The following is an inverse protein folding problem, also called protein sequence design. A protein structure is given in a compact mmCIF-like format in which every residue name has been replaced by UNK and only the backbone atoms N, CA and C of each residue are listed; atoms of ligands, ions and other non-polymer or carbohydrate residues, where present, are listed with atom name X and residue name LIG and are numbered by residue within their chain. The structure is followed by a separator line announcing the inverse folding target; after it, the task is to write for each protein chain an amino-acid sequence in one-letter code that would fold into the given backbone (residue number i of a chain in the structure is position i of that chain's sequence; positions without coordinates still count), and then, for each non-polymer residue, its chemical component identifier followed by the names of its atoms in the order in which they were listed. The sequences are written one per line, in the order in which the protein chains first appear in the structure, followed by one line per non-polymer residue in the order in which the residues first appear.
data_IF_435997131965
#
_entry.id   IF_435997131965
#
_cell.length_a   1.000
_cell.length_b   1.000
_cell.length_c   1.000
_cell.angle_alpha   90.00
_cell.angle_beta   90.00
_cell.angle_gamma   90.00
#
_symmetry.space_group_name_H-M   'P 1'
#
loop_
_entity.id
_entity.type
_entity.pdbx_description
1 polymer ?
#
# COMPACT_ATOMS: atom_id res chain seq x y z
N UNK A 1 7.83 29.57 -19.39
CA UNK A 1 7.60 29.09 -17.96
C UNK A 1 7.32 27.26 -18.39
N UNK A 2 7.96 26.60 -19.63
CA UNK A 2 8.04 25.59 -19.45
C UNK A 2 9.01 24.06 -19.20
N UNK A 3 10.06 24.79 -18.13
CA UNK A 3 11.33 23.66 -18.12
C UNK A 3 11.03 23.81 -16.05
N UNK A 4 10.38 24.46 -15.50
CA UNK A 4 9.85 23.82 -14.35
C UNK A 4 8.66 22.89 -14.12
N UNK A 5 8.26 22.27 -14.93
CA UNK A 5 7.25 20.69 -15.54
C UNK A 5 8.24 19.82 -15.77
N UNK A 6 9.30 20.20 -16.42
CA UNK A 6 10.03 19.39 -16.76
C UNK A 6 10.82 18.27 -15.79
N UNK A 7 11.02 19.51 -15.11
CA UNK A 7 12.20 18.67 -13.72
C UNK A 7 11.12 17.62 -12.77
N UNK A 8 10.05 18.38 -12.79
CA UNK A 8 8.70 17.56 -11.60
C UNK A 8 9.09 16.23 -12.12
N UNK A 9 8.74 15.90 -13.41
CA UNK A 9 7.90 15.08 -13.98
C UNK A 9 9.37 13.96 -13.90
N UNK A 10 10.84 14.50 -14.25
CA UNK A 10 11.59 13.78 -14.25
C UNK A 10 12.25 13.25 -12.71
N UNK A 11 12.01 13.89 -11.55
CA UNK A 11 12.37 13.38 -10.57
C UNK A 11 11.55 12.57 -10.16
N UNK A 12 10.29 12.63 -10.33
CA UNK A 12 8.89 11.83 -10.24
C UNK A 12 9.57 10.12 -11.06
N UNK A 13 9.77 10.03 -11.96
CA UNK A 13 10.17 9.12 -12.33
C UNK A 13 11.31 8.58 -12.25
N UNK A 14 12.52 9.35 -12.15
CA UNK A 14 13.71 8.66 -11.39
C UNK A 14 13.30 8.25 -9.90
N UNK A 15 12.55 8.76 -9.16
CA UNK A 15 12.17 8.06 -8.12
C UNK A 15 11.19 6.75 -7.76
N UNK A 16 10.39 6.93 -8.87
CA UNK A 16 9.49 5.68 -9.48
C UNK A 16 10.02 4.21 -9.92
N UNK A 17 11.26 5.06 -10.74
CA UNK A 17 12.22 3.93 -10.91
C UNK A 17 13.48 3.27 -9.95
N UNK A 18 13.41 4.07 -9.11
CA UNK A 18 14.42 3.99 -7.67
C UNK A 18 13.33 2.69 -6.96
N UNK A 19 12.17 3.46 -6.57
CA UNK A 19 11.02 2.51 -5.68
C UNK A 19 11.16 0.93 -6.20
N UNK A 20 11.43 1.03 -7.60
CA UNK A 20 10.77 -0.64 -8.63
C UNK A 20 12.42 -1.42 -8.50
N UNK A 21 13.14 -0.89 -8.41
CA UNK A 21 14.38 -1.20 -7.96
C UNK A 21 14.09 -2.25 -7.05
N UNK A 22 15.13 -3.49 -6.53
CA UNK A 22 15.21 -4.77 -5.36
C UNK A 22 15.98 -4.00 -4.11
N UNK A 23 16.70 -2.30 -4.17
CA UNK A 23 17.29 -1.47 -3.39
C UNK A 23 16.33 -0.58 -3.01
N UNK A 24 15.57 -0.25 -3.48
CA UNK A 24 14.39 0.57 -3.59
C UNK A 24 13.19 0.40 -3.20
N UNK A 25 12.83 -0.82 -2.98
CA UNK A 25 11.99 -1.84 -2.37
C UNK A 25 12.66 -1.77 -1.14
N UNK A 26 14.02 -2.53 -1.07
CA UNK A 26 14.68 -2.71 0.29
C UNK A 26 14.28 -1.56 1.78
N UNK A 27 14.77 -0.05 0.29
CA UNK A 27 14.86 0.69 1.28
C UNK A 27 13.09 1.10 1.88
N UNK A 28 12.70 0.85 1.06
CA UNK A 28 11.42 1.82 1.04
C UNK A 28 10.39 0.48 2.60
N UNK A 29 10.78 -1.00 2.78
CA UNK A 29 10.80 -1.76 3.50
C UNK A 29 11.39 -1.42 4.63
N UNK A 30 11.98 -1.11 4.95
CA UNK A 30 13.02 -1.06 5.65
C UNK A 30 13.38 0.07 6.55
N UNK A 31 13.74 1.61 5.80
CA UNK A 31 13.54 2.32 6.21
C UNK A 31 12.76 3.35 6.47
N UNK A 32 12.10 3.86 5.02
CA UNK A 32 10.73 4.64 5.20
C UNK A 32 9.71 3.98 5.66
N UNK A 33 9.33 2.78 5.55
CA UNK A 33 7.95 1.98 6.92
C UNK A 33 8.29 2.29 7.85
N UNK A 34 9.42 2.38 9.33
CA UNK A 34 9.24 2.23 10.53
C UNK A 34 9.50 4.11 10.83
N UNK A 35 9.37 5.08 9.37
CA UNK A 35 9.28 6.48 9.73
C UNK A 35 7.89 6.67 9.90
N UNK A 36 7.04 6.23 8.45
CA UNK A 36 6.14 6.26 8.27
C UNK A 36 4.71 5.82 9.11
N UNK A 37 5.39 4.61 9.86
CA UNK A 37 4.58 4.36 11.19
C UNK A 37 4.08 5.68 12.63
N UNK A 38 5.08 6.59 12.67
CA UNK A 38 4.99 7.68 13.61
C UNK A 38 4.52 8.94 12.75
N UNK A 39 4.95 9.18 11.82
CA UNK A 39 4.95 10.35 10.71
C UNK A 39 3.18 10.82 10.52
N UNK A 40 2.69 9.25 9.86
CA UNK A 40 1.53 8.97 9.26
C UNK A 40 0.21 9.17 10.35
N UNK A 41 0.22 8.46 11.47
CA UNK A 41 -0.59 8.59 12.34
C UNK A 41 -0.91 9.99 13.42
N UNK A 42 0.77 10.56 13.39
CA UNK A 42 0.88 11.64 14.33
C UNK A 42 0.40 13.05 13.26
N UNK A 43 0.73 12.71 11.89
CA UNK A 43 0.17 13.88 11.13
C UNK A 43 -1.59 14.22 10.56
N UNK A 44 -2.11 13.21 10.74
CA UNK A 44 -3.60 12.48 10.43
C UNK A 44 -3.20 12.18 8.87
N UNK A 45 -2.33 11.77 8.35
CA UNK A 45 -1.93 10.94 7.39
C UNK A 45 -1.23 12.29 6.11
N UNK A 46 -1.12 13.64 6.67
CA UNK A 46 -1.09 14.34 5.84
C UNK A 46 1.28 14.66 5.74
N UNK A 47 1.86 13.81 6.37
CA UNK A 47 2.70 13.29 6.09
C UNK A 47 3.38 12.17 6.02
N UNK A 48 4.22 11.74 4.89
CA UNK A 48 4.80 10.28 4.90
C UNK A 48 5.73 10.68 3.40
N UNK A 49 6.75 9.33 3.95
CA UNK A 49 7.96 9.62 3.05
C UNK A 49 7.73 8.98 1.57
N UNK A 50 6.44 8.52 1.46
CA UNK A 50 5.72 8.42 0.07
C UNK A 50 5.99 9.07 -1.16
N UNK A 51 6.80 10.05 -0.87
CA UNK A 51 7.28 10.74 -2.74
C UNK A 51 6.12 11.19 -3.13
N UNK A 52 5.18 11.51 -2.33
CA UNK A 52 4.04 12.21 -3.39
C UNK A 52 2.60 11.10 -3.39
N UNK A 53 2.88 10.00 -2.91
CA UNK A 53 2.02 8.64 -3.25
C UNK A 53 0.99 8.70 -2.22
N UNK A 54 -0.21 7.99 -2.20
CA UNK A 54 -0.87 8.01 -1.25
C UNK A 54 -0.60 6.82 -0.59
N UNK A 55 -0.54 7.45 1.21
CA UNK A 55 0.50 6.64 2.04
C UNK A 55 -0.82 6.29 3.62
N UNK A 56 -1.17 5.66 3.82
CA UNK A 56 -1.90 5.16 4.80
C UNK A 56 -1.57 4.25 5.70
N UNK A 57 -2.05 4.31 6.85
CA UNK A 57 -1.68 3.62 8.23
C UNK A 57 -2.66 2.20 8.56
N UNK A 58 -2.29 0.78 8.26
CA UNK A 58 -3.19 -0.10 8.73
C UNK A 58 -3.19 -0.38 9.64
N UNK A 59 -3.72 -0.48 11.11
CA UNK A 59 -3.55 -0.91 11.95
C UNK A 59 -4.31 -2.37 12.39
N UNK A 60 -3.87 -4.03 12.40
CA UNK A 60 -4.26 -4.89 12.57
C UNK A 60 -3.96 -5.60 13.50
N UNK A 61 -4.78 -6.87 14.13
CA UNK A 61 -4.44 -7.68 14.76
C UNK A 61 -3.30 -8.76 14.38
N UNK A 62 -2.33 -9.40 14.52
CA UNK A 62 -1.53 -10.37 14.72
C UNK A 62 -2.24 -11.58 14.65
N UNK A 63 -1.84 -12.18 13.32
CA UNK A 63 -2.69 -13.93 13.44
C UNK A 63 -2.28 -14.62 14.75
N UNK A 64 -0.91 -14.34 15.03
CA UNK A 64 -0.49 -15.40 15.70
C UNK A 64 -0.04 -15.00 17.67
N UNK A 65 -0.20 -13.53 17.45
CA UNK A 65 0.27 -12.93 18.61
C UNK A 65 -0.96 -12.23 19.21
N UNK A 66 -1.86 -11.91 18.49
CA UNK A 66 -3.08 -10.78 19.19
C UNK A 66 -2.79 -9.72 19.15
N UNK A 67 -1.77 -9.16 19.27
CA UNK A 67 -0.92 -7.86 19.31
C UNK A 67 -1.15 -6.96 17.95
N UNK A 68 -1.72 -5.73 18.53
CA UNK A 68 -1.72 -4.66 17.71
C UNK A 68 -0.45 -4.25 16.83
N UNK A 69 -1.02 -4.41 15.24
CA UNK A 69 0.41 -4.28 14.34
C UNK A 69 -0.06 -2.88 13.51
N UNK A 70 0.97 -2.04 13.17
CA UNK A 70 0.96 -1.25 12.29
C UNK A 70 2.09 -0.54 11.43
N UNK A 71 1.41 -0.70 10.01
CA UNK A 71 1.98 -0.81 8.67
C UNK A 71 1.45 0.03 7.72
N UNK A 72 2.37 1.32 7.25
CA UNK A 72 2.12 2.07 6.38
C UNK A 72 1.99 1.46 4.93
N UNK A 73 0.96 1.85 4.18
CA UNK A 73 1.06 1.16 3.14
C UNK A 73 0.62 1.46 2.04
N UNK A 74 0.70 1.97 0.62
CA UNK A 74 0.30 2.42 -0.61
C UNK A 74 -1.02 2.06 -0.78
N UNK A 75 -1.74 3.14 -0.72
CA UNK A 75 -3.48 2.88 -1.32
C UNK A 75 -4.33 3.46 -2.17
N UNK A 76 -5.13 2.83 -2.93
CA UNK A 76 -6.45 3.15 -3.96
C UNK A 76 -7.43 3.73 -3.31
N UNK A 77 -8.54 4.24 -3.55
CA UNK A 77 -9.86 4.43 -3.64
C UNK A 77 -10.82 3.77 -4.56
N UNK A 78 -11.88 3.25 -4.04
CA UNK A 78 -12.95 2.73 -4.90
C UNK A 78 -14.08 2.86 -4.20
N UNK A 79 -14.62 4.25 -4.76
CA UNK A 79 -15.97 5.18 -3.43
C UNK A 79 -14.91 5.58 -2.32
N UNK A 80 -15.74 4.68 -1.65
CA UNK A 80 -15.39 4.70 -0.07
C UNK A 80 -14.55 3.42 0.60
N UNK A 81 -14.42 2.96 -0.21
CA UNK A 81 -13.38 2.06 -0.15
C UNK A 81 -12.04 2.23 -0.24
N UNK A 82 -10.81 1.41 0.92
CA UNK A 82 -10.00 1.62 0.55
C UNK A 82 -9.17 0.69 0.45
N UNK A 83 -8.36 0.33 -0.96
CA UNK A 83 -7.47 -0.74 -1.83
C UNK A 83 -6.19 -0.90 -1.36
N UNK A 84 -5.78 -2.67 -0.84
CA UNK A 84 -4.39 -2.78 -0.59
C UNK A 84 -4.19 -3.34 -1.25
N UNK A 85 -2.54 -3.55 -1.74
CA UNK A 85 -2.18 -4.52 -3.00
C UNK A 85 -1.10 -5.14 -1.96
N UNK A 86 -1.21 -6.79 -1.86
CA UNK A 86 -0.30 -7.40 -0.95
C UNK A 86 1.21 -7.60 -1.53
N UNK A 87 1.67 -6.85 -1.94
CA UNK A 87 2.85 -7.14 -3.21
C UNK A 87 3.98 -7.57 -2.71
N UNK A 88 4.36 -7.10 -1.19
CA UNK A 88 5.72 -7.24 -0.61
C UNK A 88 6.54 -6.82 -1.73
N UNK A 89 7.35 -6.08 -2.26
CA UNK A 89 7.76 -5.49 -3.40
C UNK A 89 8.27 -6.55 -4.19
N UNK A 90 6.97 -7.49 -4.51
CA UNK A 90 7.40 -9.08 -5.43
C UNK A 90 8.17 -10.04 -5.08
N UNK A 91 8.05 -10.51 -3.63
CA UNK A 91 8.49 -11.17 -2.59
C UNK A 91 7.71 -12.66 -3.19
N UNK A 92 8.46 -13.51 -2.95
CA UNK A 92 7.78 -15.14 -3.12
C UNK A 92 6.67 -15.70 -2.08
N UNK A 93 6.77 -14.88 -0.63
CA UNK A 93 5.85 -14.74 0.24
C UNK A 93 4.89 -13.35 0.51
N UNK A 94 3.91 -13.99 1.34
CA UNK A 94 2.75 -12.97 1.34
C UNK A 94 2.97 -12.42 2.80
N UNK A 95 2.97 -10.63 2.42
CA UNK A 95 3.19 -10.02 3.69
C UNK A 95 2.56 -10.59 5.38
N UNK A 96 2.89 -10.19 6.08
CA UNK A 96 2.95 -10.07 7.19
C UNK A 96 1.25 -9.65 7.52
N UNK A 97 1.04 -8.22 7.21
CA UNK A 97 -0.35 -7.94 7.11
C UNK A 97 -1.10 -8.76 6.72
N UNK A 98 -0.89 -9.30 5.37
CA UNK A 98 -1.97 -10.31 4.89
C UNK A 98 -2.59 -11.19 5.25
N UNK A 99 -1.89 -11.98 5.99
CA UNK A 99 -1.91 -13.09 7.06
C UNK A 99 -2.82 -12.53 8.58
N UNK A 100 -2.57 -10.97 8.68
CA UNK A 100 -3.31 -10.43 9.56
C UNK A 100 -4.63 -10.88 9.57
N UNK A 101 -4.98 -9.70 8.49
CA UNK A 101 -6.54 -9.26 7.93
C UNK A 101 -6.95 -10.51 7.49
N UNK A 102 -6.61 -11.66 7.02
CA UNK A 102 -7.09 -12.93 6.70
C UNK A 102 -7.48 -13.28 8.24
N UNK A 103 -7.09 -13.64 9.23
CA UNK A 103 -7.21 -14.25 10.31
C UNK A 103 -8.28 -13.20 11.43
N UNK A 104 -8.20 -12.05 11.44
CA UNK A 104 -8.79 -10.82 11.75
C UNK A 104 -8.98 -9.61 11.02
N UNK A 105 -10.37 -9.72 10.42
CA UNK A 105 -10.46 -8.49 9.64
C UNK A 105 -11.21 -7.36 9.90
N UNK A 106 -11.36 -7.45 11.08
CA UNK A 106 -11.66 -5.59 11.85
C UNK A 106 -10.33 -5.50 12.06
N UNK A 107 -10.35 -4.05 11.28
CA UNK A 107 -8.94 -3.20 10.71
C UNK A 107 -9.84 -2.02 11.09
N UNK A 108 -8.34 -1.47 11.21
CA UNK A 108 -8.39 0.40 11.34
C UNK A 108 -7.40 1.15 10.42
N UNK A 109 -7.92 1.71 9.56
CA UNK A 109 -6.68 2.58 8.71
C UNK A 109 -6.99 4.00 9.00
N UNK A 110 -5.87 5.05 8.79
CA UNK A 110 -5.41 5.92 8.99
C UNK A 110 -4.84 6.65 8.07
N UNK A 111 -5.61 7.60 7.42
CA UNK A 111 -5.37 8.27 5.59
C UNK A 111 -5.66 9.75 5.93
N UNK A 112 -5.63 10.46 4.85
CA UNK A 112 -6.07 11.92 5.04
C UNK A 112 -7.63 11.88 4.07
N UNK A 113 -8.27 12.70 4.25
CA UNK A 113 -8.73 13.24 3.72
C UNK A 113 -10.55 12.27 4.49
N UNK A 114 -10.61 12.35 5.54
CA UNK A 114 -11.52 11.55 6.01
C UNK A 114 -11.79 9.79 6.50
N UNK A 115 -10.96 9.68 5.13
CA UNK A 115 -10.31 7.99 5.53
C UNK A 115 -10.16 7.13 6.47
N UNK A 116 -9.91 7.92 7.66
CA UNK A 116 -9.52 7.41 9.04
C UNK A 116 -11.08 6.38 9.46
N UNK A 117 -10.38 5.73 9.88
CA UNK A 117 -11.87 4.48 10.48
C UNK A 117 -11.76 3.64 10.83
N UNK A 118 -12.54 2.93 10.88
CA UNK A 118 -12.71 1.34 11.31
C UNK A 118 -13.29 0.71 9.95
N UNK A 119 -12.89 -0.50 9.37
CA UNK A 119 -13.15 -1.22 8.38
C UNK A 119 -13.02 -3.06 8.53
N UNK A 120 -13.85 -3.35 7.72
CA UNK A 120 -13.64 -4.85 7.26
C UNK A 120 -12.84 -5.22 6.38
N UNK A 121 -11.93 -6.43 6.22
CA UNK A 121 -11.02 -6.28 5.38
C UNK A 121 -11.67 -7.37 4.32
N UNK A 122 -11.62 -7.62 2.94
CA UNK A 122 -11.58 -8.94 2.50
C UNK A 122 -10.91 -8.87 1.55
N UNK A 123 -10.55 -10.04 0.68
CA UNK A 123 -10.03 -10.42 -0.66
C UNK A 123 -11.14 -10.39 -1.78
N UNK A 124 -10.35 -9.65 -2.47
CA UNK A 124 -11.25 -9.51 -3.86
C UNK A 124 -10.62 -10.04 -4.55
N UNK A 125 -12.00 -10.37 -5.71
CA UNK A 125 -12.11 -12.20 -6.71
C UNK A 125 -12.65 -11.89 -7.80
N UNK A 126 -12.46 -12.63 -8.99
CA UNK A 126 -13.39 -12.84 -10.12
C UNK A 126 -12.68 -10.84 -10.83
N UNK A 127 -13.75 -10.79 -11.23
CA UNK A 127 -13.23 -9.58 -11.98
C UNK A 127 -13.93 -8.09 -11.45
N UNK A 128 -13.93 -8.22 -10.22
CA UNK A 128 -13.88 -6.64 -8.87
C UNK A 128 -12.29 -6.60 -8.95
N UNK A 129 -11.46 -8.18 -8.54
CA UNK A 129 -10.16 -8.26 -8.36
C UNK A 129 -9.56 -7.73 -9.64
N UNK A 130 -9.50 -7.69 -10.98
CA UNK A 130 -8.96 -8.06 -12.04
C UNK A 130 -9.43 -6.42 -12.38
N UNK A 131 -10.49 -5.32 -12.07
CA UNK A 131 -10.66 -4.07 -11.97
C UNK A 131 -9.67 -3.50 -11.53
N UNK A 132 -9.84 -3.80 -9.91
CA UNK A 132 -9.08 -2.99 -8.86
C UNK A 132 -7.63 -3.42 -8.77
N UNK A 133 -7.03 -4.53 -9.36
CA UNK A 133 -5.84 -4.40 -9.98
C UNK A 133 -5.30 -3.89 -11.18
N UNK A 134 -6.35 -3.67 -12.22
CA UNK A 134 -5.74 -2.68 -13.51
C UNK A 134 -5.53 -1.20 -12.70
N UNK A 135 -6.26 -0.88 -11.88
CA UNK A 135 -6.43 0.77 -11.20
C UNK A 135 -5.81 0.98 -10.23
N UNK A 136 -4.95 0.07 -10.14
CA UNK A 136 -3.52 0.02 -8.87
C UNK A 136 -2.66 -0.50 -9.94
N UNK A 137 -2.32 -0.86 -10.58
CA UNK A 137 -1.19 -0.98 -11.89
C UNK A 137 -1.12 0.57 -13.02
N UNK A 138 -2.33 1.75 -13.02
CA UNK A 138 -2.43 2.45 -13.11
C UNK A 138 -2.24 3.47 -12.38
N UNK A 139 -2.19 3.46 -11.02
CA UNK A 139 -2.08 4.24 -10.09
C UNK A 139 -0.44 4.17 -9.78
N UNK A 140 0.16 3.05 -9.60
CA UNK A 140 1.58 2.84 -9.22
C UNK A 140 1.91 1.48 -10.41
N UNK A 141 2.72 1.38 -11.36
CA UNK A 141 2.72 0.77 -12.32
C UNK A 141 4.19 -0.38 -11.75
N UNK A 142 4.51 -0.21 -10.75
CA UNK A 142 5.30 -1.29 -10.15
C UNK A 142 4.66 -2.51 -9.40
N UNK A 143 3.70 -2.16 -9.46
CA UNK A 143 2.84 -3.23 -9.25
C UNK A 143 2.88 -4.75 -10.17
N UNK A 144 3.19 -4.42 -11.28
CA UNK A 144 3.40 -5.26 -12.64
C UNK A 144 4.55 -5.60 -12.37
N UNK A 145 5.32 -4.90 -12.23
CA UNK A 145 6.73 -5.41 -12.26
C UNK A 145 6.80 -6.40 -10.77
N UNK A 146 6.53 -5.90 -9.55
CA UNK A 146 6.09 -6.71 -8.54
C UNK A 146 5.12 -8.40 -8.93
N UNK A 147 4.42 -7.84 -9.45
CA UNK A 147 3.59 -9.77 -10.05
C UNK A 147 4.74 -10.23 -10.86
N UNK A 148 6.07 -10.04 -11.99
CA UNK A 148 6.76 -10.40 -12.35
C UNK A 148 7.62 -11.38 -11.74
N UNK A 149 7.78 -10.51 -10.37
CA UNK A 149 9.08 -11.14 -9.69
C UNK A 149 8.33 -12.32 -8.40
N UNK A 150 6.70 -12.74 -8.03
CA UNK A 150 6.29 -13.16 -7.26
C UNK A 150 6.65 -14.99 -7.50
N UNK A 151 7.18 -15.15 -8.49
CA UNK A 151 7.65 -16.78 -8.94
C UNK A 151 6.00 -17.72 -8.87
N UNK A 152 5.04 -17.03 -9.42
CA UNK A 152 3.62 -17.38 -9.81
C UNK A 152 2.40 -17.05 -8.59
N UNK A 153 3.33 -16.46 -7.33
CA UNK A 153 2.40 -16.30 -6.08
C UNK A 153 1.76 -15.02 -7.22
N UNK A 154 0.01 -14.91 -7.07
CA UNK A 154 -0.58 -13.93 -7.21
C UNK A 154 -0.77 -12.59 -6.06
N UNK A 155 -0.74 -11.31 -6.56
CA UNK A 155 -0.41 -10.71 -5.43
C UNK A 155 -2.09 -10.23 -5.26
N UNK A 156 -2.74 -10.62 -3.78
CA UNK A 156 -3.99 -10.02 -3.47
C UNK A 156 -4.22 -8.76 -3.55
N UNK A 157 -5.68 -8.88 -3.84
CA UNK A 157 -6.20 -7.44 -3.49
C UNK A 157 -6.99 -7.05 -2.65
N UNK A 158 -6.91 -5.96 -1.52
CA UNK A 158 -7.84 -6.14 -0.65
C UNK A 158 -8.26 -4.51 -0.26
N UNK A 159 -9.33 -5.54 0.19
CA UNK A 159 -10.21 -4.41 -0.17
C UNK A 159 -11.07 -4.10 1.39
N UNK A 160 -10.91 -2.74 1.90
CA UNK A 160 -11.66 -2.37 3.28
C UNK A 160 -12.64 -1.53 2.76
N UNK A 161 -13.90 -2.10 3.52
CA UNK A 161 -15.42 -2.09 3.47
C UNK A 161 -15.57 -0.83 4.85
N UNK A 162 -15.94 0.62 5.20
CA UNK A 162 -16.09 1.33 6.27
C UNK A 162 -17.33 0.59 7.21
N UNK A 163 -17.03 0.52 8.23
CA UNK A 163 -17.92 0.26 9.10
C UNK A 163 -19.43 1.18 9.29
#
# INVERSE_FOLDING_TARGET
MPERRRNVNAIHRQAENFARSKVGSWFFINVANPIDRLLVPLSGGRLSMGLGQQVGVLESTGAKSGERRRIPLLYILDGNHVILIASKGGSTKHPAWYHNVKANPQVRFIGPGGITGDYVAREAEGDERSRLWHEAVDYYDGYATYQGRTDGRRIPVIVLEPV
#
